data_IF_798893789241
#
_entry.id   IF_798893789241
#
_cell.length_a   1.000
_cell.length_b   1.000
_cell.length_c   1.000
_cell.angle_alpha   90.00
_cell.angle_beta   90.00
_cell.angle_gamma   90.00
#
_symmetry.space_group_name_H-M   'P 1'
#
loop_
_entity.id
_entity.type
_entity.pdbx_description
1 polymer ?
#
# COMPACT_ATOMS: atom_id res chain seq x y z
N UNK A 1 -28.33 1.12 10.68
CA UNK A 1 -27.34 0.81 8.87
C UNK A 1 -28.52 -0.17 8.94
N UNK A 2 -29.27 0.58 7.76
CA UNK A 2 -30.66 -0.71 6.90
C UNK A 2 -29.47 -1.79 6.29
N UNK A 3 -30.25 -2.65 6.52
CA UNK A 3 -29.61 -4.20 6.54
C UNK A 3 -29.50 -4.34 4.47
N UNK A 4 -29.39 -3.02 3.76
CA UNK A 4 -29.53 -3.01 2.23
C UNK A 4 -27.39 -3.78 2.18
N UNK A 5 -27.20 -4.81 1.04
CA UNK A 5 -26.72 -5.56 0.85
C UNK A 5 -25.46 -4.44 -0.02
N UNK A 6 -23.96 -4.18 0.51
CA UNK A 6 -22.98 -3.51 -0.02
C UNK A 6 -22.99 -4.02 -1.85
N UNK A 7 -22.95 -3.07 -2.25
CA UNK A 7 -22.40 -2.77 -4.12
C UNK A 7 -21.46 -4.11 -3.96
N UNK A 8 -21.65 -5.08 -4.70
CA UNK A 8 -20.80 -5.80 -5.24
C UNK A 8 -19.75 -5.12 -5.87
N UNK A 9 -18.18 -5.18 -5.13
CA UNK A 9 -16.74 -5.03 -5.75
C UNK A 9 -16.90 -5.24 -6.88
N UNK A 10 -17.18 -4.44 -8.24
CA UNK A 10 -16.17 -4.80 -9.53
C UNK A 10 -15.09 -5.27 -9.87
N UNK A 11 -14.60 -6.42 -10.99
CA UNK A 11 -13.54 -7.01 -11.42
C UNK A 11 -12.08 -6.53 -10.83
N UNK A 12 -12.34 -4.75 -11.30
CA UNK A 12 -11.38 -4.10 -11.30
C UNK A 12 -10.96 -3.49 -10.02
N UNK A 13 -11.91 -2.97 -9.06
CA UNK A 13 -11.60 -2.65 -7.79
C UNK A 13 -11.43 -4.22 -7.16
N UNK A 14 -11.51 -4.74 -7.00
CA UNK A 14 -11.06 -6.45 -6.23
C UNK A 14 -9.85 -6.80 -6.56
N UNK A 15 -9.29 -6.41 -7.66
CA UNK A 15 -8.13 -6.39 -7.79
C UNK A 15 -6.95 -5.04 -7.57
N UNK A 16 -7.37 -4.03 -7.68
CA UNK A 16 -6.97 -2.41 -7.14
C UNK A 16 -6.92 -2.53 -5.36
N UNK A 17 -8.05 -3.33 -4.89
CA UNK A 17 -8.26 -3.44 -3.11
C UNK A 17 -7.03 -4.31 -2.95
N UNK A 18 -6.74 -6.02 -3.70
CA UNK A 18 -6.06 -7.00 -3.68
C UNK A 18 -4.45 -6.27 -3.79
N UNK A 19 -3.84 -5.57 -4.81
CA UNK A 19 -3.08 -4.93 -5.02
C UNK A 19 -2.52 -4.07 -3.60
N UNK A 20 -3.17 -3.15 -3.27
CA UNK A 20 -3.26 -2.16 -2.48
C UNK A 20 -2.69 -3.31 -1.02
N UNK A 21 -3.46 -4.19 -0.45
CA UNK A 21 -3.44 -4.67 0.92
C UNK A 21 -1.87 -5.55 0.38
N UNK A 22 -1.84 -6.39 -0.33
CA UNK A 22 -0.50 -6.92 -1.02
C UNK A 22 0.67 -5.90 -0.89
N UNK A 23 1.04 -4.72 -1.16
CA UNK A 23 1.86 -3.74 -1.10
C UNK A 23 2.34 -3.33 0.82
N UNK A 24 0.89 -3.48 1.15
CA UNK A 24 0.53 -2.95 2.78
C UNK A 24 1.13 -3.79 3.11
N UNK A 25 0.92 -5.37 3.26
CA UNK A 25 1.66 -6.22 3.93
C UNK A 25 2.86 -6.62 3.53
N UNK A 26 3.57 -6.50 2.34
CA UNK A 26 5.10 -6.18 2.19
C UNK A 26 5.76 -5.55 3.00
N UNK A 27 5.20 -3.97 3.02
CA UNK A 27 5.42 -2.86 4.07
C UNK A 27 5.47 -2.87 5.49
N UNK A 28 4.29 -3.80 5.97
CA UNK A 28 4.45 -4.74 7.22
C UNK A 28 5.81 -5.61 8.04
N UNK A 29 6.15 -6.30 6.54
CA UNK A 29 6.92 -7.60 6.49
C UNK A 29 8.48 -7.16 6.69
N UNK A 30 8.32 -5.97 5.76
CA UNK A 30 9.37 -5.40 5.96
C UNK A 30 10.10 -4.41 7.17
N UNK A 31 8.72 -3.91 8.25
CA UNK A 31 8.82 -3.21 9.10
C UNK A 31 9.54 -4.34 10.21
N UNK A 32 9.12 -5.38 9.99
CA UNK A 32 9.23 -6.73 10.77
C UNK A 32 10.66 -6.90 10.69
N UNK A 33 11.37 -6.87 9.49
CA UNK A 33 12.48 -6.95 9.12
C UNK A 33 13.61 -5.77 9.53
N UNK A 34 13.13 -4.84 9.43
CA UNK A 34 13.60 -3.75 9.54
C UNK A 34 14.27 -3.38 11.57
N UNK A 35 12.73 -3.59 12.05
CA UNK A 35 13.03 -3.57 13.32
C UNK A 35 13.88 -4.88 14.21
N UNK A 36 13.90 -5.98 13.59
CA UNK A 36 15.02 -7.52 13.67
C UNK A 36 16.28 -7.19 13.19
N UNK A 37 16.85 -6.40 12.43
CA UNK A 37 17.84 -6.10 12.21
C UNK A 37 18.66 -4.56 12.48
N UNK A 38 17.74 -3.35 12.83
CA UNK A 38 18.09 -2.39 13.17
C UNK A 38 18.69 -1.76 12.26
N UNK A 39 17.71 -1.98 10.92
CA UNK A 39 18.62 -1.24 9.82
C UNK A 39 17.30 -0.53 9.35
N UNK A 40 17.07 0.87 8.51
CA UNK A 40 16.28 1.84 7.67
C UNK A 40 14.89 1.54 8.52
N UNK A 41 15.00 1.92 10.26
CA UNK A 41 13.61 1.32 10.55
C UNK A 41 13.32 2.85 10.33
N UNK A 42 13.19 3.92 10.62
CA UNK A 42 12.44 5.18 10.12
C UNK A 42 12.09 5.27 9.23
N UNK A 43 12.67 5.21 8.05
CA UNK A 43 12.10 4.93 6.46
C UNK A 43 11.17 3.94 6.44
N UNK A 44 11.12 2.51 7.14
CA UNK A 44 10.49 1.45 7.49
C UNK A 44 8.73 1.78 8.02
N UNK A 45 8.58 2.58 9.21
CA UNK A 45 7.84 3.15 9.99
C UNK A 45 6.90 4.27 9.12
N UNK A 46 7.80 4.53 8.46
CA UNK A 46 7.15 6.38 7.43
C UNK A 46 6.89 5.52 6.80
N UNK A 47 7.17 4.38 5.92
CA UNK A 47 6.30 3.92 4.53
C UNK A 47 4.92 3.10 4.86
N UNK A 48 5.05 2.20 5.84
CA UNK A 48 3.69 1.85 6.36
C UNK A 48 3.02 2.87 7.14
N UNK A 49 3.49 4.07 7.56
CA UNK A 49 2.41 5.54 7.70
C UNK A 49 1.55 6.21 6.81
N UNK A 50 2.95 6.05 5.69
CA UNK A 50 2.49 6.54 4.28
C UNK A 50 1.45 6.00 3.71
N UNK A 51 1.70 4.47 4.41
CA UNK A 51 0.65 3.50 3.16
C UNK A 51 -1.03 3.58 3.50
N UNK A 52 -1.12 3.94 5.27
CA UNK A 52 -2.39 3.88 6.00
C UNK A 52 -2.86 5.30 5.64
N UNK A 53 -2.07 6.18 5.37
CA UNK A 53 -2.79 7.53 5.32
C UNK A 53 -3.09 8.16 3.86
N UNK A 54 -2.63 7.46 2.68
CA UNK A 54 -2.47 7.62 1.40
C UNK A 54 -3.86 6.72 0.77
N UNK A 55 -3.91 5.82 0.89
CA UNK A 55 -5.23 4.72 0.93
C UNK A 55 -5.99 5.20 1.36
N UNK A 56 -6.33 5.22 2.93
CA UNK A 56 -6.77 5.99 3.64
C UNK A 56 -8.00 7.40 3.11
N UNK A 57 -6.86 8.25 2.76
CA UNK A 57 -7.04 9.22 2.47
C UNK A 57 -7.65 9.36 0.66
N UNK A 58 -7.40 8.45 -0.02
CA UNK A 58 -7.41 8.18 -1.27
C UNK A 58 -8.56 7.59 -1.47
N UNK A 59 -9.29 6.51 -0.40
CA UNK A 59 -10.47 5.97 -0.51
C UNK A 59 -11.92 7.28 0.36
N UNK A 60 -11.35 7.76 0.97
CA UNK A 60 -12.48 8.60 1.54
C UNK A 60 -12.49 9.83 0.32
N UNK A 61 -11.71 10.49 -0.34
CA UNK A 61 -11.87 11.35 -1.32
C UNK A 61 -12.55 10.67 -2.69
N UNK A 62 -12.35 9.27 -2.81
CA UNK A 62 -12.82 8.58 -3.77
C UNK A 62 -14.18 8.08 -3.65
N UNK A 63 -14.90 8.09 -2.43
CA UNK A 63 -15.90 8.17 -2.01
C UNK A 63 -16.07 6.60 -1.99
N UNK A 64 -15.12 5.81 -1.69
CA UNK A 64 -14.63 4.31 -1.95
C UNK A 64 -14.86 3.07 -2.51
N UNK A 65 -14.38 4.58 -3.90
CA UNK A 65 -14.06 3.73 -4.91
C UNK A 65 -13.08 3.38 -5.23
N UNK A 66 -12.29 1.77 -5.35
CA UNK A 66 -11.03 1.77 -5.68
C UNK A 66 -10.27 1.42 -6.92
N UNK A 67 -11.42 1.51 -7.97
CA UNK A 67 -10.71 2.04 -9.33
C UNK A 67 -10.20 3.32 -9.47
N UNK A 68 -11.34 4.77 -8.38
CA UNK A 68 -10.61 5.93 -9.10
C UNK A 68 -9.31 6.12 -8.86
N UNK A 69 -8.84 7.24 -9.75
CA UNK A 69 -7.51 7.32 -10.37
C UNK A 69 -6.91 7.91 -8.79
N UNK A 70 -7.18 8.48 -8.11
CA UNK A 70 -6.24 9.10 -6.86
C UNK A 70 -6.27 7.51 -6.14
N UNK A 71 -6.91 6.85 -5.87
CA UNK A 71 -6.79 5.50 -5.28
C UNK A 71 -5.03 4.66 -5.83
N UNK A 72 -5.86 4.44 -7.35
CA UNK A 72 -4.95 3.70 -8.26
C UNK A 72 -3.44 4.24 -8.50
N UNK A 73 -3.24 5.65 -8.47
CA UNK A 73 -2.00 6.37 -8.33
C UNK A 73 -1.62 6.35 -6.95
N UNK A 74 -2.13 6.03 -5.52
CA UNK A 74 -1.55 5.82 -4.45
C UNK A 74 -0.84 4.43 -4.35
N UNK A 75 -1.67 3.20 -5.39
CA UNK A 75 -1.21 1.88 -5.57
C UNK A 75 0.54 2.08 -6.09
N UNK A 76 0.19 2.72 -7.35
CA UNK A 76 1.85 2.93 -8.17
C UNK A 76 2.23 3.48 -7.83
N UNK A 77 1.96 4.37 -6.97
CA UNK A 77 3.39 5.40 -6.54
C UNK A 77 3.91 4.22 -4.90
N UNK A 78 3.06 3.31 -4.61
CA UNK A 78 3.83 2.27 -3.85
C UNK A 78 4.62 1.08 -4.39
N UNK A 79 4.39 0.82 -5.53
CA UNK A 79 4.73 -0.01 -6.19
C UNK A 79 6.08 0.22 -6.82
N UNK A 80 5.98 1.50 -7.08
CA UNK A 80 7.14 2.60 -7.49
C UNK A 80 8.11 2.61 -6.43
N UNK A 81 7.94 3.20 -5.15
CA UNK A 81 8.56 2.80 -3.93
C UNK A 81 9.53 1.54 -3.52
N UNK A 82 8.39 0.26 -3.56
CA UNK A 82 9.25 -1.47 -3.32
C UNK A 82 10.11 -1.22 -4.60
N UNK A 83 9.24 -0.75 -6.18
CA UNK A 83 11.09 -1.11 -7.24
C UNK A 83 11.97 -0.61 -6.73
N UNK A 84 12.01 0.65 -6.18
CA UNK A 84 13.24 1.93 -6.17
C UNK A 84 14.06 0.99 -4.57
N UNK A 85 13.12 0.61 -3.14
CA UNK A 85 13.65 -0.14 -1.96
C UNK A 85 14.47 -1.68 -2.73
N UNK A 86 13.85 -2.27 -3.71
CA UNK A 86 14.37 -3.19 -4.25
C UNK A 86 15.70 -3.11 -4.78
N UNK A 87 15.76 -1.93 -5.53
CA UNK A 87 16.77 -1.73 -6.05
C UNK A 87 18.20 -1.39 -5.47
N UNK A 88 17.76 -0.25 -4.50
CA UNK A 88 18.75 -0.08 -3.36
C UNK A 88 19.22 -1.40 -2.55
N UNK A 89 18.58 -2.13 -2.37
CA UNK A 89 18.49 -3.57 -1.97
C UNK A 89 19.75 -4.07 -2.89
N UNK A 90 19.14 -4.65 -3.34
CA UNK A 90 20.05 -5.40 -4.61
C UNK A 90 21.33 -4.40 -5.05
N UNK A 91 21.60 -3.36 -4.90
CA UNK A 91 23.12 -2.65 -4.90
C UNK A 91 23.92 -2.56 -4.05
N UNK A 92 23.24 -2.64 -2.78
CA UNK A 92 23.63 -2.40 -1.70
C UNK A 92 24.27 -4.18 -1.24
N UNK A 93 23.94 -5.72 -1.87
CA UNK A 93 24.16 -6.58 -1.82
C UNK A 93 25.43 -7.13 -2.95
N UNK A 94 25.35 -6.37 -4.16
CA UNK A 94 26.20 -6.86 -5.89
C UNK A 94 27.67 -6.47 -4.96
#
# INVERSE_FOLDING_TARGET
>A
MNGEPLPELSRSQKLAAGAAAALFLIAVGFLGFALANQVLVPFAIGWVALQIFGYVGALKFAKGDFAHPLFMNQVLLHVIALALLSMALMKALS
#
